data_IF_075575358445
#
_entry.id   IF_075575358445
#
_cell.length_a   1.000
_cell.length_b   1.000
_cell.length_c   1.000
_cell.angle_alpha   90.00
_cell.angle_beta   90.00
_cell.angle_gamma   90.00
#
_symmetry.space_group_name_H-M   'P 1'
#
loop_
_entity.id
_entity.type
_entity.pdbx_description
1 polymer ?
#
# COMPACT_ATOMS: atom_id res chain seq x y z
N UNK A 1 -5.73 6.13 -14.78
CA UNK A 1 -4.30 6.02 -14.59
C UNK A 1 -4.12 5.73 -13.28
N UNK A 2 -2.98 4.79 -13.36
CA UNK A 2 -3.07 4.04 -12.26
C UNK A 2 -1.22 5.08 -11.77
N UNK A 3 -1.10 5.36 -10.49
CA UNK A 3 0.09 5.55 -10.07
C UNK A 3 0.62 4.49 -8.84
N UNK A 4 2.03 4.71 -9.04
CA UNK A 4 2.52 3.18 -7.87
C UNK A 4 3.50 4.25 -7.09
N UNK A 5 3.56 3.79 -5.71
CA UNK A 5 4.04 4.50 -4.61
C UNK A 5 4.69 3.20 -4.17
N UNK A 6 5.83 3.36 -3.32
CA UNK A 6 6.21 2.47 -2.60
C UNK A 6 6.64 3.00 -0.96
N UNK A 7 5.89 2.69 -0.19
CA UNK A 7 6.05 2.95 1.35
C UNK A 7 6.68 1.65 1.67
N UNK A 8 6.84 2.12 3.60
CA UNK A 8 7.69 0.84 4.42
C UNK A 8 6.76 1.43 5.25
N UNK A 9 6.35 -0.36 5.80
CA UNK A 9 5.88 -0.66 7.50
C UNK A 9 7.08 -0.24 8.26
N UNK A 10 6.52 0.42 9.13
CA UNK A 10 7.63 0.38 10.89
C UNK A 10 8.30 -0.70 11.32
N UNK A 11 7.76 -1.79 10.53
CA UNK A 11 8.65 -2.52 10.97
C UNK A 11 9.97 -2.85 9.87
N UNK A 12 10.16 -1.95 9.24
CA UNK A 12 10.84 -2.14 7.76
C UNK A 12 10.57 -2.82 6.41
N UNK A 13 9.62 -3.46 6.66
CA UNK A 13 8.95 -4.64 5.54
C UNK A 13 8.36 -3.31 4.22
N UNK A 14 9.15 -3.61 3.09
CA UNK A 14 8.78 -2.79 1.42
C UNK A 14 7.45 -2.64 1.46
N UNK A 15 6.02 -2.31 1.40
CA UNK A 15 4.43 -2.30 0.71
C UNK A 15 5.11 -1.17 -0.59
N UNK A 16 4.40 -1.95 -1.53
CA UNK A 16 3.77 -1.76 -2.82
C UNK A 16 2.47 -0.73 -2.72
N UNK A 17 2.46 0.27 -3.04
CA UNK A 17 0.99 1.08 -2.83
C UNK A 17 0.38 1.20 -4.76
N UNK A 18 -0.62 1.03 -4.92
CA UNK A 18 -1.26 1.26 -6.10
C UNK A 18 -2.27 2.14 -6.01
N UNK A 19 -2.31 3.23 -6.28
CA UNK A 19 -3.74 4.07 -6.07
C UNK A 19 -4.64 4.15 -7.84
N UNK A 20 -5.66 3.96 -7.77
CA UNK A 20 -6.59 3.91 -8.68
C UNK A 20 -8.08 4.66 -8.55
N UNK A 21 -8.22 5.35 -9.81
CA UNK A 21 -9.07 6.35 -10.17
C UNK A 21 -10.59 5.58 -9.87
N UNK A 22 -11.64 5.66 -9.32
CA UNK A 22 -12.71 5.12 -10.16
C UNK A 22 -13.63 5.92 -11.12
N UNK A 23 -14.74 5.57 -11.66
CA UNK A 23 -15.15 5.98 -12.41
C UNK A 23 -16.23 6.82 -11.91
N UNK A 24 -16.31 7.42 -10.72
CA UNK A 24 -17.26 8.37 -9.69
C UNK A 24 -15.82 9.22 -9.42
N UNK A 25 -14.78 9.23 -9.61
CA UNK A 25 -13.56 10.08 -9.54
C UNK A 25 -13.33 10.26 -8.03
N UNK A 26 -13.43 8.89 -7.43
CA UNK A 26 -12.77 8.96 -6.07
C UNK A 26 -11.39 7.93 -6.28
N UNK A 27 -10.39 8.20 -5.29
CA UNK A 27 -9.12 7.68 -5.00
C UNK A 27 -9.15 6.66 -4.39
N UNK A 28 -8.77 5.33 -4.41
CA UNK A 28 -8.92 4.01 -4.02
C UNK A 28 -7.58 3.56 -4.06
N UNK A 29 -6.73 3.44 -2.83
CA UNK A 29 -5.30 2.53 -2.62
C UNK A 29 -5.84 1.49 -2.54
N UNK A 30 -4.69 0.46 -2.88
CA UNK A 30 -4.28 -1.38 -2.53
C UNK A 30 -2.98 -1.47 -2.28
N UNK A 31 -2.29 -2.12 -0.78
CA UNK A 31 -1.50 -2.55 -0.75
C UNK A 31 -0.87 -3.48 -1.50
N UNK A 32 0.52 -4.17 -1.49
CA UNK A 32 0.70 -5.42 -2.28
C UNK A 32 2.45 -6.08 -1.34
N UNK A 33 2.76 -6.82 -1.14
CA UNK A 33 3.62 -7.44 -0.84
C UNK A 33 5.00 -7.11 -1.60
N UNK A 34 6.24 -7.69 -1.63
CA UNK A 34 7.13 -7.82 -2.38
C UNK A 34 6.92 -9.30 -3.68
N UNK A 35 5.90 -10.05 -3.20
CA UNK A 35 5.93 -11.00 -4.00
C UNK A 35 4.34 -10.66 -4.59
N UNK A 36 4.21 -9.27 -5.12
CA UNK A 36 2.68 -9.13 -5.52
C UNK A 36 1.49 -8.94 -5.46
N UNK A 37 1.71 -9.68 -4.19
CA UNK A 37 0.30 -10.36 -3.61
C UNK A 37 -0.38 -8.92 -2.96
N UNK A 38 -2.15 -8.86 -3.29
CA UNK A 38 -2.11 -8.04 -2.62
C UNK A 38 -2.70 -8.00 -1.31
N UNK A 39 -2.37 -7.29 -0.27
CA UNK A 39 -2.64 -7.54 1.05
C UNK A 39 -3.19 -6.46 2.11
N UNK A 40 -3.97 -6.69 3.25
CA UNK A 40 -4.33 -5.53 3.94
C UNK A 40 -3.37 -5.36 5.58
N UNK A 41 -2.47 -6.50 5.70
CA UNK A 41 -1.65 -6.36 6.40
C UNK A 41 0.01 -6.61 5.87
N UNK A 42 0.41 -5.81 7.03
CA UNK A 42 2.24 -6.14 6.64
C UNK A 42 2.45 -8.06 7.15
N UNK A 43 3.15 -8.66 6.05
CA UNK A 43 3.36 -10.04 6.53
C UNK A 43 4.06 -10.34 7.79
N UNK A 44 4.92 -9.69 7.73
CA UNK A 44 6.03 -9.64 8.39
C UNK A 44 5.58 -9.05 10.13
N UNK A 45 5.01 -8.30 10.22
CA UNK A 45 4.86 -7.83 11.62
C UNK A 45 3.03 -7.96 11.70
N UNK A 46 2.39 -8.32 11.03
CA UNK A 46 0.41 -8.45 11.39
C UNK A 46 -0.01 -7.06 11.28
N UNK A 47 0.72 -5.82 10.98
CA UNK A 47 -0.12 -4.17 11.45
C UNK A 47 -1.17 -3.96 10.00
N UNK A 48 -1.93 -3.61 10.23
CA UNK A 48 -3.11 -3.32 9.35
C UNK A 48 -2.34 -1.74 8.54
N UNK A 49 -2.28 -2.17 7.45
CA UNK A 49 -1.65 -1.28 6.40
C UNK A 49 -2.93 -0.07 6.36
N UNK A 50 -2.52 1.23 6.26
CA UNK A 50 -3.07 2.06 5.87
C UNK A 50 -2.19 3.30 5.44
N UNK A 51 -2.81 4.18 4.44
CA UNK A 51 -1.67 5.14 4.12
C UNK A 51 -1.24 6.26 4.72
N UNK A 52 -2.02 6.10 6.06
CA UNK A 52 -1.48 7.46 6.71
C UNK A 52 -0.41 7.18 7.54
N UNK A 53 -0.43 5.39 7.67
CA UNK A 53 0.64 4.65 8.30
C UNK A 53 2.13 4.52 7.81
N UNK A 54 2.03 4.89 6.57
CA UNK A 54 2.74 4.41 5.63
C UNK A 54 3.46 5.70 5.62
N UNK A 55 4.78 5.59 5.76
CA UNK A 55 6.19 6.62 5.77
C UNK A 55 6.41 6.55 3.80
N UNK A 56 6.12 8.06 3.55
CA UNK A 56 6.35 8.08 2.24
C UNK A 56 7.85 8.88 2.41
N UNK A 57 8.94 8.19 2.03
CA UNK A 57 10.37 8.27 1.92
C UNK A 57 10.16 9.31 0.64
#
# INVERSE_FOLDING_TARGET
MVYSAVGYCSCGAQVWIEYLISAEKRWTHRFFDDQHREIQRCPQCGRELSEDLLESL
#
